data_IF_298906155098
#
_entry.id   IF_298906155098
#
_cell.length_a   1.000
_cell.length_b   1.000
_cell.length_c   1.000
_cell.angle_alpha   90.00
_cell.angle_beta   90.00
_cell.angle_gamma   90.00
#
_symmetry.space_group_name_H-M   'P 1'
#
loop_
_entity.id
_entity.type
_entity.pdbx_description
1 polymer ?
#
# COMPACT_ATOMS: atom_id res chain seq x y z
N UNK A 1 18.49 -14.74 19.35
CA UNK A 1 17.68 -13.71 18.16
C UNK A 1 17.62 -12.31 18.71
N UNK A 2 17.19 -11.32 17.77
CA UNK A 2 16.87 -9.98 18.51
C UNK A 2 15.59 -9.91 18.52
N UNK A 3 14.92 -9.63 19.81
CA UNK A 3 13.57 -9.93 20.12
C UNK A 3 13.06 -8.75 19.39
N UNK A 4 11.86 -8.83 18.37
CA UNK A 4 11.08 -8.21 17.77
C UNK A 4 9.59 -7.64 18.07
N UNK A 5 9.70 -6.24 17.97
CA UNK A 5 8.77 -6.11 18.58
C UNK A 5 7.71 -5.05 17.69
N UNK A 6 6.52 -6.11 17.35
CA UNK A 6 5.46 -5.96 16.41
C UNK A 6 4.44 -4.81 16.85
N UNK A 7 4.04 -3.88 15.99
CA UNK A 7 2.62 -3.08 15.93
C UNK A 7 2.37 -2.95 15.07
N UNK A 8 0.92 -3.16 15.18
CA UNK A 8 -0.44 -3.06 14.43
C UNK A 8 -0.78 -1.70 13.91
N UNK A 9 0.12 -1.42 12.71
CA UNK A 9 -0.74 -0.09 12.00
C UNK A 9 -2.04 0.00 11.47
N UNK A 10 -2.62 -0.75 10.94
CA UNK A 10 -4.11 -0.62 10.84
C UNK A 10 -4.71 -1.92 10.78
N UNK A 11 -5.77 -2.50 11.26
CA UNK A 11 -6.96 -3.63 10.88
C UNK A 11 -7.90 -3.46 9.37
N UNK A 12 -8.10 -4.29 8.82
CA UNK A 12 -8.41 -4.34 7.54
C UNK A 12 -9.27 -5.39 7.51
N UNK A 13 -10.84 -5.79 7.01
CA UNK A 13 -11.47 -6.44 6.76
C UNK A 13 -11.55 -7.36 5.41
N UNK A 14 -10.63 -7.04 5.07
CA UNK A 14 -10.32 -7.59 3.42
C UNK A 14 -8.73 -7.63 3.40
N UNK A 15 -8.55 -8.74 2.45
CA UNK A 15 -7.31 -8.70 1.71
C UNK A 15 -5.94 -7.50 1.91
N UNK A 16 -5.00 -7.18 2.64
CA UNK A 16 -4.04 -6.33 2.00
C UNK A 16 -2.92 -7.01 1.14
N UNK A 17 -2.23 -5.90 0.44
CA UNK A 17 -1.24 -6.32 -0.19
C UNK A 17 -0.40 -5.37 -0.58
N UNK A 18 0.57 -5.69 -1.47
CA UNK A 18 1.69 -4.31 -2.04
C UNK A 18 2.53 -3.83 -1.17
N UNK A 19 2.83 -4.09 -0.16
CA UNK A 19 3.53 -3.02 0.96
C UNK A 19 4.79 -2.24 0.12
N UNK A 20 4.69 -0.81 0.53
CA UNK A 20 5.69 -0.07 -0.63
C UNK A 20 6.16 0.93 0.34
N UNK A 21 7.77 1.04 0.91
CA UNK A 21 8.35 2.10 1.44
C UNK A 21 8.66 3.51 0.82
N UNK A 22 7.86 4.58 0.75
CA UNK A 22 8.41 6.02 0.13
C UNK A 22 9.60 6.29 0.97
N UNK A 23 9.92 6.25 1.87
CA UNK A 23 10.84 6.95 2.63
C UNK A 23 10.41 7.51 3.87
N UNK A 24 9.40 7.70 3.40
CA UNK A 24 8.58 8.36 4.60
C UNK A 24 7.06 8.11 5.16
N UNK A 25 6.66 6.81 4.41
CA UNK A 25 5.57 6.14 5.08
C UNK A 25 5.84 5.14 3.95
N UNK A 26 4.59 4.40 4.70
CA UNK A 26 4.08 2.63 4.07
C UNK A 26 2.82 3.39 2.80
N UNK A 27 2.68 2.85 1.69
CA UNK A 27 1.82 2.73 1.09
C UNK A 27 1.45 0.86 1.17
N UNK A 28 0.31 0.74 0.87
CA UNK A 28 0.07 -0.51 1.12
C UNK A 28 -1.93 -0.31 0.43
N UNK A 29 -2.54 -1.29 -0.28
CA UNK A 29 -3.54 -1.74 -0.46
C UNK A 29 -4.47 -2.57 -0.05
N UNK A 30 -5.57 -2.54 0.11
CA UNK A 30 -6.83 -3.24 0.48
C UNK A 30 -7.29 -3.38 -1.01
N UNK A 31 -7.16 -4.62 -1.54
CA UNK A 31 -7.65 -4.99 -2.69
C UNK A 31 -8.95 -5.32 -2.93
N UNK A 32 -9.85 -5.46 -2.26
CA UNK A 32 -11.50 -5.84 -2.81
C UNK A 32 -11.78 -4.14 -2.01
N UNK A 33 -11.17 -3.59 -1.07
CA UNK A 33 -12.00 -2.72 -1.06
C UNK A 33 -11.71 -1.37 -2.14
N UNK A 34 -11.27 -1.52 -3.17
CA UNK A 34 -10.72 -0.68 -4.05
C UNK A 34 -10.10 0.16 -3.73
N UNK A 35 -9.10 0.21 -2.53
CA UNK A 35 -8.50 1.38 -1.77
C UNK A 35 -6.95 1.17 -1.76
N UNK A 36 -6.27 1.95 -1.35
CA UNK A 36 -4.69 2.56 -1.37
C UNK A 36 -4.52 3.08 0.01
N UNK A 37 -4.22 2.97 0.83
CA UNK A 37 -3.94 3.42 1.99
C UNK A 37 -2.21 3.99 2.49
N UNK A 38 -2.07 4.87 3.15
CA UNK A 38 -0.62 5.24 3.29
C UNK A 38 -0.96 5.78 5.18
N UNK A 39 0.39 4.56 5.87
CA UNK A 39 0.32 4.84 7.07
C UNK A 39 1.92 5.96 7.12
N UNK A 40 1.66 6.72 8.27
CA UNK A 40 3.22 7.69 8.79
C UNK A 40 3.26 7.57 10.22
N UNK A 41 4.44 7.00 9.99
CA UNK A 41 4.99 6.77 11.01
C UNK A 41 5.26 7.94 12.30
N UNK A 42 4.93 9.15 12.14
CA UNK A 42 5.18 9.83 12.95
C UNK A 42 3.52 10.13 13.61
N UNK A 43 2.71 10.50 12.95
CA UNK A 43 1.40 10.22 13.26
C UNK A 43 0.91 8.88 13.67
N UNK A 44 1.53 8.16 13.51
CA UNK A 44 1.20 6.48 14.05
C UNK A 44 -0.41 6.18 13.10
N UNK A 45 -0.63 6.69 12.19
CA UNK A 45 -1.90 6.99 11.80
C UNK A 45 -1.76 6.07 10.18
N UNK A 46 -2.82 5.94 9.88
CA UNK A 46 -3.09 5.25 8.56
C UNK A 46 -4.32 6.41 7.92
N UNK A 47 -4.10 6.89 6.27
CA UNK A 47 -5.10 7.51 5.69
C UNK A 47 -5.41 6.60 4.19
N UNK A 48 -6.46 7.10 4.02
CA UNK A 48 -6.79 6.84 2.15
C UNK A 48 -6.10 7.72 1.71
N UNK A 49 -5.01 7.34 0.83
CA UNK A 49 -4.31 7.36 -0.56
C UNK A 49 -4.94 7.43 -1.70
N UNK A 50 -5.44 6.95 -2.67
CA UNK A 50 -6.06 6.55 -3.05
C UNK A 50 -7.13 5.32 -3.30
N UNK A 51 -8.74 6.09 -3.96
CA UNK A 51 -9.74 5.12 -3.96
C UNK A 51 -9.87 4.59 -5.85
N UNK A 52 -10.64 3.94 -6.15
CA UNK A 52 -11.26 3.14 -7.16
C UNK A 52 -10.14 2.29 -8.07
N UNK A 53 -9.15 1.86 -7.57
CA UNK A 53 -7.94 1.08 -7.47
C UNK A 53 -7.71 0.36 -8.80
N UNK A 54 -9.09 -0.08 -9.40
CA UNK A 54 -9.13 -1.35 -9.65
C UNK A 54 -8.70 -2.83 -9.37
N UNK A 55 -8.94 -2.96 -7.84
CA UNK A 55 -8.34 -3.87 -7.21
C UNK A 55 -6.70 -3.88 -7.23
N UNK A 56 -6.28 -2.55 -7.05
CA UNK A 56 -4.59 -2.41 -7.00
C UNK A 56 -4.33 -4.15 -6.20
N UNK A 57 -2.78 -4.36 -6.09
CA UNK A 57 -2.42 -5.43 -5.75
C UNK A 57 -1.36 -5.17 -5.24
N UNK A 58 0.02 -5.59 -5.92
CA UNK A 58 1.26 -5.57 -6.40
C UNK A 58 2.16 -4.03 -6.51
N UNK A 59 2.83 -3.65 -5.55
CA UNK A 59 3.54 -1.92 -5.78
C UNK A 59 4.66 -1.98 -5.64
N UNK A 60 5.46 -1.12 -6.45
CA UNK A 60 6.84 -0.73 -6.47
C UNK A 60 7.23 0.05 -6.92
N UNK A 61 8.57 0.89 -6.60
CA UNK A 61 9.14 2.14 -7.01
C UNK A 61 10.08 1.47 -8.01
N UNK A 62 10.52 2.12 -9.36
CA UNK A 62 11.24 2.08 -10.10
C UNK A 62 12.60 2.74 -9.33
N UNK A 63 14.12 3.07 -10.27
CA UNK A 63 14.75 3.69 -9.30
C UNK A 63 14.74 5.16 -10.00
N UNK A 64 13.70 5.74 -10.48
CA UNK A 64 13.49 6.74 -10.74
C UNK A 64 12.26 7.72 -9.70
N UNK A 65 11.75 6.48 -8.34
CA UNK A 65 11.19 6.70 -7.71
C UNK A 65 9.72 7.05 -8.84
N UNK A 66 9.55 6.53 -9.42
CA UNK A 66 8.09 6.39 -10.04
C UNK A 66 7.73 5.06 -9.36
N UNK A 67 6.04 5.16 -9.19
CA UNK A 67 5.64 4.05 -9.02
C UNK A 67 4.68 3.48 -9.95
N UNK A 68 4.96 1.94 -9.68
CA UNK A 68 4.03 0.90 -10.46
C UNK A 68 3.38 0.15 -9.75
N UNK A 69 1.88 0.00 -10.31
CA UNK A 69 0.92 -0.75 -9.43
C UNK A 69 0.24 -1.71 -10.54
N UNK A 70 0.35 -2.93 -10.12
CA UNK A 70 -0.96 -3.78 -10.75
C UNK A 70 -2.32 -3.82 -9.77
N UNK A 71 -3.12 -3.71 -11.57
CA UNK A 71 -4.79 -3.38 -11.08
C UNK A 71 -5.35 -4.41 -11.43
N UNK A 72 -5.34 -5.96 -10.70
CA UNK A 72 -6.43 -7.11 -10.90
C UNK A 72 -7.40 -7.28 -11.35
N UNK A 73 -8.29 -6.12 -10.97
CA UNK A 73 -9.95 -6.04 -12.13
C UNK A 73 -9.81 -5.34 -13.23
N UNK A 74 -8.67 -4.85 -13.12
CA UNK A 74 -8.43 -3.76 -14.41
C UNK A 74 -7.65 -4.28 -15.77
N UNK A 75 -6.55 -5.94 -15.41
CA UNK A 75 -5.96 -6.44 -15.80
C UNK A 75 -4.67 -5.45 -16.32
N UNK A 76 -4.20 -4.76 -15.72
CA UNK A 76 -3.38 -3.83 -16.38
C UNK A 76 -2.31 -3.46 -15.24
N UNK A 77 -0.62 -3.01 -15.66
CA UNK A 77 -0.41 -2.84 -14.75
C UNK A 77 0.05 -0.82 -15.07
N UNK A 78 -0.44 0.17 -14.22
CA UNK A 78 -0.60 1.78 -14.13
C UNK A 78 1.27 1.82 -13.38
N UNK A 79 1.14 2.82 -14.34
CA UNK A 79 2.09 4.46 -13.16
C UNK A 79 1.58 5.28 -12.89
N UNK A 80 2.15 4.92 -11.42
CA UNK A 80 1.58 6.79 -11.06
C UNK A 80 1.67 8.09 -10.99
#
# INVERSE_FOLDING_TARGET
MPEWNWTQIADHPTLTEGPVWDGSGLLYNECYANTTFRWDPKANESAVWRENTGQANGMSFDRQGQLYVCEGDAHRVTRL
#
